data_IF_398069402946
#
_entry.id   IF_398069402946
#
_cell.length_a   1.000
_cell.length_b   1.000
_cell.length_c   1.000
_cell.angle_alpha   90.00
_cell.angle_beta   90.00
_cell.angle_gamma   90.00
#
_symmetry.space_group_name_H-M   'P 1'
#
loop_
_entity.id
_entity.type
_entity.pdbx_description
1 polymer ?
#
# COMPACT_ATOMS: atom_id res chain seq x y z
N UNK A 1 19.09 -8.43 6.42
CA UNK A 1 17.87 -6.83 6.28
C UNK A 1 18.76 -5.97 6.15
N UNK A 2 19.33 -5.24 5.34
CA UNK A 2 19.68 -3.61 5.32
C UNK A 2 18.12 -2.91 6.45
N UNK A 3 18.44 -2.80 7.35
CA UNK A 3 17.88 -1.41 7.69
C UNK A 3 17.80 0.00 7.72
N UNK A 4 18.69 0.09 7.17
CA UNK A 4 19.07 1.58 6.83
C UNK A 4 19.27 1.57 7.96
N UNK A 5 18.65 3.48 8.46
CA UNK A 5 18.90 3.96 9.39
C UNK A 5 17.33 4.26 10.13
N UNK A 6 16.60 3.04 10.05
CA UNK A 6 15.44 2.92 11.03
C UNK A 6 15.83 2.86 12.49
N UNK A 7 14.96 3.37 13.59
CA UNK A 7 14.41 3.08 14.70
C UNK A 7 13.69 1.54 15.08
N UNK A 8 14.52 1.10 15.31
CA UNK A 8 13.82 -0.79 16.12
C UNK A 8 12.74 -0.62 16.92
N UNK A 9 11.51 -1.45 16.15
CA UNK A 9 10.49 -1.40 16.96
C UNK A 9 10.08 0.28 17.35
N UNK A 10 10.05 0.51 15.83
CA UNK A 10 9.15 2.53 15.78
C UNK A 10 7.86 2.10 16.23
N UNK A 11 7.06 3.48 16.82
CA UNK A 11 5.91 3.50 17.34
C UNK A 11 5.34 2.22 17.98
N UNK A 12 6.07 1.00 18.65
CA UNK A 12 5.77 0.09 19.83
C UNK A 12 7.26 0.25 21.00
N UNK A 13 6.33 -0.98 22.00
CA UNK A 13 6.59 -1.40 22.69
C UNK A 13 7.69 -2.90 22.68
N UNK A 14 8.59 -2.61 22.57
CA UNK A 14 9.44 -3.35 22.44
C UNK A 14 9.63 -4.96 23.57
N UNK A 15 9.79 -4.20 24.95
CA UNK A 15 9.60 -5.35 26.06
C UNK A 15 7.89 -5.79 25.80
N UNK A 16 6.72 -5.29 25.76
CA UNK A 16 5.87 -6.01 25.44
C UNK A 16 5.38 -6.93 24.75
N UNK A 17 6.20 -6.75 23.35
CA UNK A 17 6.11 -7.45 21.95
C UNK A 17 6.85 -8.87 22.46
N UNK A 18 8.12 -8.99 23.24
CA UNK A 18 9.63 -9.50 23.34
C UNK A 18 8.60 -10.81 24.67
N UNK A 19 7.57 -10.36 25.78
CA UNK A 19 7.39 -10.72 27.19
C UNK A 19 5.86 -11.14 26.92
N UNK A 20 5.50 -10.51 25.95
CA UNK A 20 3.48 -11.25 24.91
C UNK A 20 3.62 -12.81 25.34
N UNK A 21 2.51 -13.29 25.88
CA UNK A 21 1.96 -14.94 25.44
C UNK A 21 0.33 -15.00 25.18
N UNK A 22 0.26 -14.18 23.87
CA UNK A 22 -1.13 -14.26 23.50
C UNK A 22 -1.57 -15.65 23.05
N UNK A 23 -2.80 -15.58 23.15
CA UNK A 23 -3.74 -16.73 22.25
C UNK A 23 -4.24 -16.71 21.37
N UNK A 24 -3.74 -17.16 20.15
CA UNK A 24 -4.14 -17.32 18.73
C UNK A 24 -5.22 -18.54 18.16
N UNK A 25 -6.00 -17.69 17.62
CA UNK A 25 -7.62 -18.89 17.11
C UNK A 25 -6.52 -19.65 16.15
N UNK A 26 -6.85 -20.79 16.37
CA UNK A 26 -5.87 -21.88 15.54
C UNK A 26 -6.58 -22.42 14.17
N UNK A 27 -7.98 -21.84 13.93
CA UNK A 27 -8.77 -21.75 12.85
C UNK A 27 -8.44 -20.68 11.52
N UNK A 28 -7.85 -19.63 12.17
CA UNK A 28 -7.70 -18.38 11.51
C UNK A 28 -6.34 -18.37 11.51
N UNK A 29 -5.61 -19.71 12.21
CA UNK A 29 -3.89 -19.12 12.20
C UNK A 29 -3.63 -20.29 10.56
N UNK A 30 -4.51 -21.20 10.93
CA UNK A 30 -4.56 -22.56 9.42
C UNK A 30 -4.50 -21.09 8.20
N UNK A 31 -5.63 -20.88 8.00
CA UNK A 31 -6.33 -20.01 7.11
C UNK A 31 -5.29 -18.90 6.82
N UNK A 32 -4.65 -18.40 7.66
CA UNK A 32 -3.31 -17.40 7.58
C UNK A 32 -2.14 -18.31 6.49
N UNK A 33 -1.87 -18.83 7.34
CA UNK A 33 -0.30 -19.59 6.56
C UNK A 33 -1.21 -20.41 5.08
N UNK A 34 -2.10 -20.95 4.66
CA UNK A 34 -2.72 -21.37 3.46
C UNK A 34 -2.73 -20.05 2.65
N UNK A 35 -3.44 -18.81 3.10
CA UNK A 35 -3.70 -17.92 2.50
C UNK A 35 -2.40 -17.12 2.02
N UNK A 36 -1.35 -17.41 2.40
CA UNK A 36 0.05 -16.63 2.26
C UNK A 36 0.75 -17.40 1.10
N UNK A 37 0.66 -18.51 1.69
CA UNK A 37 0.93 -19.58 0.06
C UNK A 37 0.41 -19.65 -0.81
N UNK A 38 -0.90 -20.34 -1.11
CA UNK A 38 -1.60 -20.15 -1.57
C UNK A 38 -1.82 -18.62 -2.82
N UNK A 39 -1.76 -17.31 -2.15
CA UNK A 39 -2.07 -16.17 -2.83
C UNK A 39 -0.49 -16.14 -3.28
N UNK A 40 0.67 -16.71 -2.92
CA UNK A 40 2.30 -16.80 -4.02
C UNK A 40 2.03 -17.52 -4.67
N UNK A 41 1.84 -18.85 -4.45
CA UNK A 41 1.64 -19.48 -5.77
C UNK A 41 1.06 -18.96 -6.27
N UNK A 42 0.00 -18.66 -6.94
CA UNK A 42 -1.10 -17.99 -7.61
C UNK A 42 -0.29 -16.86 -9.01
N UNK A 43 0.19 -16.34 -7.80
CA UNK A 43 0.98 -14.63 -8.18
C UNK A 43 2.24 -15.70 -9.47
N UNK A 44 2.63 -16.46 -8.86
CA UNK A 44 3.87 -17.41 -9.56
C UNK A 44 3.80 -17.69 -10.53
N UNK A 45 2.16 -18.72 -10.72
CA UNK A 45 1.61 -19.26 -11.65
C UNK A 45 1.23 -18.32 -12.76
N UNK A 46 0.89 -17.59 -12.73
CA UNK A 46 0.05 -16.40 -13.43
C UNK A 46 1.32 -15.69 -13.63
N UNK A 47 2.21 -14.88 -12.89
CA UNK A 47 3.23 -13.35 -13.52
C UNK A 47 4.41 -14.06 -13.64
N UNK A 48 4.94 -14.74 -13.21
CA UNK A 48 6.49 -15.75 -13.72
C UNK A 48 6.49 -16.75 -14.83
N UNK A 49 5.49 -17.73 -14.64
CA UNK A 49 5.01 -18.42 -15.40
C UNK A 49 4.55 -18.64 -16.77
N UNK A 50 3.88 -17.39 -16.53
CA UNK A 50 2.55 -17.04 -17.70
C UNK A 50 1.22 -18.09 -17.78
N UNK A 51 0.85 -19.06 -17.22
CA UNK A 51 -0.20 -20.03 -17.28
C UNK A 51 -1.20 -19.66 -17.75
N UNK A 52 -1.88 -20.17 -18.43
CA UNK A 52 -3.51 -19.75 -18.71
C UNK A 52 -4.38 -19.71 -17.37
N UNK A 53 -5.74 -19.04 -17.15
CA UNK A 53 -6.38 -19.19 -16.41
C UNK A 53 -6.74 -20.69 -15.96
N UNK A 54 -6.81 -20.66 -14.38
CA UNK A 54 -7.18 -22.03 -13.31
C UNK A 54 -5.59 -22.02 -12.68
N UNK A 55 -5.46 -20.95 -11.77
CA UNK A 55 -4.10 -21.19 -11.31
C UNK A 55 -4.27 -21.64 -9.90
N UNK A 56 -5.76 -22.07 -9.06
CA UNK A 56 -6.34 -22.08 -7.67
C UNK A 56 -7.43 -22.95 -7.71
N UNK A 57 -7.56 -23.87 -7.35
CA UNK A 57 -8.60 -24.85 -6.33
C UNK A 57 -9.37 -24.00 -5.35
N UNK A 58 -8.64 -23.09 -4.72
CA UNK A 58 -9.69 -22.35 -3.74
C UNK A 58 -10.74 -21.39 -4.51
N UNK A 59 -12.12 -21.66 -4.59
CA UNK A 59 -12.98 -20.75 -4.77
C UNK A 59 -12.93 -19.23 -4.11
N UNK A 60 -12.61 -19.00 -3.27
CA UNK A 60 -12.28 -17.59 -2.81
C UNK A 60 -11.51 -17.06 -3.31
N UNK A 61 -10.28 -17.75 -3.23
CA UNK A 61 -9.19 -16.29 -4.17
C UNK A 61 -9.21 -16.58 -5.78
N UNK A 62 -10.32 -17.34 -6.40
CA UNK A 62 -10.38 -17.45 -7.83
C UNK A 62 -11.54 -16.39 -7.69
N UNK A 63 -12.45 -16.54 -7.14
CA UNK A 63 -13.93 -15.47 -7.56
C UNK A 63 -13.29 -14.06 -6.96
N UNK A 64 -12.29 -13.50 -5.98
CA UNK A 64 -12.73 -12.44 -5.32
C UNK A 64 -11.32 -11.66 -5.27
N UNK A 65 -11.12 -10.52 -5.30
CA UNK A 65 -9.98 -9.39 -5.43
C UNK A 65 -9.03 -9.56 -4.02
N UNK A 66 -7.85 -9.94 -4.42
CA UNK A 66 -6.75 -9.66 -3.01
C UNK A 66 -5.31 -9.42 -3.16
N UNK A 67 -4.99 -8.66 -2.37
CA UNK A 67 -4.04 -7.77 -3.24
C UNK A 67 -3.01 -9.24 -2.61
N UNK A 68 -1.56 -8.74 -3.44
CA UNK A 68 -0.48 -10.02 -3.46
C UNK A 68 0.14 -10.15 -2.31
N UNK A 69 0.98 -11.09 -1.58
CA UNK A 69 1.59 -11.12 -0.58
C UNK A 69 2.37 -10.21 -0.35
N UNK A 70 3.48 -9.77 -1.54
CA UNK A 70 3.73 -8.49 -1.35
C UNK A 70 3.52 -7.37 -1.96
N UNK A 71 3.81 -6.05 -1.36
CA UNK A 71 2.87 -4.88 -1.96
C UNK A 71 3.31 -4.70 -3.45
N UNK A 72 4.73 -4.99 -3.27
CA UNK A 72 5.41 -4.12 -4.43
C UNK A 72 5.10 -5.43 -5.53
N UNK A 73 4.40 -6.28 -5.78
CA UNK A 73 3.63 -7.00 -6.75
C UNK A 73 2.57 -6.78 -7.15
N UNK A 74 2.02 -5.73 -6.57
CA UNK A 74 0.33 -4.67 -6.78
C UNK A 74 0.71 -4.35 -7.83
N UNK A 75 -0.43 -4.09 -8.89
CA UNK A 75 -0.28 -3.31 -10.27
C UNK A 75 0.21 -2.16 -10.02
N UNK A 76 -0.54 -1.37 -8.95
CA UNK A 76 -0.70 0.52 -8.83
C UNK A 76 1.03 0.78 -8.66
N UNK A 77 1.08 -0.36 -7.04
CA UNK A 77 2.62 -0.35 -7.22
C UNK A 77 4.23 -0.73 -7.91
N UNK A 78 3.53 -0.79 -8.85
CA UNK A 78 4.46 -1.58 -9.89
C UNK A 78 4.59 -0.50 -10.71
N UNK A 79 3.61 0.40 -10.90
CA UNK A 79 4.02 1.88 -11.59
C UNK A 79 4.73 2.51 -10.86
N UNK A 80 4.08 2.77 -9.72
CA UNK A 80 4.94 3.86 -8.95
C UNK A 80 7.02 3.34 -9.20
N UNK A 81 6.71 2.07 -9.07
CA UNK A 81 7.83 1.35 -8.87
C UNK A 81 8.68 2.33 -10.03
N UNK A 82 8.28 2.23 -11.56
CA UNK A 82 8.38 2.14 -12.49
C UNK A 82 8.97 3.37 -13.05
N UNK A 83 7.66 4.07 -12.63
CA UNK A 83 7.72 5.47 -13.27
C UNK A 83 8.08 6.68 -12.20
N UNK A 84 8.35 6.27 -11.20
CA UNK A 84 8.99 6.82 -9.74
C UNK A 84 9.92 6.58 -9.26
N UNK A 85 10.56 5.97 -8.58
CA UNK A 85 10.83 5.51 -7.17
C UNK A 85 12.30 5.04 -8.23
N UNK A 86 12.36 4.08 -8.85
CA UNK A 86 13.47 2.91 -10.09
C UNK A 86 13.84 4.30 -11.16
N UNK A 87 13.15 5.43 -10.91
CA UNK A 87 12.92 6.16 -12.29
C UNK A 87 14.45 7.35 -12.42
N UNK A 88 15.69 7.25 -12.93
CA UNK A 88 16.53 8.05 -12.45
C UNK A 88 16.28 9.31 -13.18
N UNK A 89 15.68 9.19 -14.32
CA UNK A 89 15.27 11.02 -14.83
C UNK A 89 14.03 11.47 -13.36
N UNK A 90 13.76 11.19 -12.60
CA UNK A 90 13.47 12.05 -11.38
C UNK A 90 14.20 12.01 -10.47
N UNK A 91 14.04 13.46 -9.96
CA UNK A 91 14.78 13.93 -8.74
C UNK A 91 14.52 13.66 -7.17
N UNK A 92 15.31 13.46 -6.60
CA UNK A 92 14.96 13.00 -5.23
C UNK A 92 13.63 13.68 -4.83
N UNK A 93 13.63 14.54 -4.44
CA UNK A 93 12.55 15.79 -4.55
C UNK A 93 11.33 15.28 -4.80
N UNK A 94 11.24 15.01 -6.15
CA UNK A 94 10.05 14.91 -7.34
C UNK A 94 9.43 13.43 -6.89
N UNK A 95 10.47 12.40 -6.50
CA UNK A 95 10.26 11.09 -6.35
C UNK A 95 9.18 10.97 -4.93
N UNK A 96 9.70 12.03 -3.79
CA UNK A 96 8.84 11.96 -2.55
C UNK A 96 7.24 12.71 -3.53
N UNK A 97 7.54 13.73 -3.78
CA UNK A 97 6.03 14.22 -4.23
C UNK A 97 5.12 13.99 -4.90
N UNK A 98 6.27 12.70 -6.18
CA UNK A 98 4.77 12.01 -6.81
C UNK A 98 4.77 10.99 -5.77
N UNK A 99 5.17 10.72 -5.29
CA UNK A 99 4.72 8.99 -4.39
C UNK A 99 3.77 9.56 -3.54
N UNK A 100 3.81 11.03 -2.87
CA UNK A 100 2.54 11.58 -2.20
C UNK A 100 1.18 11.59 -3.07
N UNK A 101 1.20 12.19 -4.80
CA UNK A 101 0.51 12.48 -5.51
C UNK A 101 0.00 11.13 -5.80
N UNK A 102 0.64 10.29 -5.93
CA UNK A 102 0.49 9.07 -6.43
C UNK A 102 -0.57 7.93 -5.35
N UNK A 103 -0.29 8.45 -4.07
CA UNK A 103 -0.90 7.44 -3.05
C UNK A 103 -2.38 8.39 -3.00
N UNK A 104 -2.51 9.90 -3.33
CA UNK A 104 -3.46 10.21 -3.41
C UNK A 104 -4.64 10.71 -4.74
N UNK A 105 -4.04 9.97 -5.79
CA UNK A 105 -4.93 9.47 -6.75
C UNK A 105 -4.88 8.12 -7.00
N UNK A 106 -3.79 6.94 -6.72
CA UNK A 106 -4.03 5.88 -6.46
C UNK A 106 -4.26 4.99 -7.56
N UNK A 107 -3.64 5.47 -8.83
CA UNK A 107 -4.36 5.21 -10.30
C UNK A 107 -2.90 5.32 -11.45
N UNK A 108 -2.50 4.16 -12.24
CA UNK A 108 -0.94 4.84 -12.76
C UNK A 108 -1.80 4.92 -14.21
N UNK A 109 -2.67 4.56 -14.50
CA UNK A 109 -3.68 4.88 -15.91
C UNK A 109 -3.98 6.55 -15.94
N UNK A 110 -4.16 6.86 -14.81
CA UNK A 110 -4.71 8.46 -14.55
C UNK A 110 -3.16 9.10 -14.54
N UNK A 111 -2.89 9.10 -13.71
CA UNK A 111 -1.01 9.48 -13.36
C UNK A 111 -0.49 9.54 -14.93
N UNK A 112 -0.47 8.59 -15.66
CA UNK A 112 0.22 8.39 -16.94
C UNK A 112 -0.88 9.76 -17.95
N UNK A 113 -1.99 9.39 -17.87
CA UNK A 113 -2.73 9.97 -18.92
C UNK A 113 -2.78 11.67 -18.87
N UNK A 114 -1.96 12.46 -17.24
CA UNK A 114 -2.05 13.46 -17.25
C UNK A 114 -0.93 13.92 -17.41
N UNK A 115 0.09 13.13 -17.58
CA UNK A 115 1.77 13.14 -17.55
C UNK A 115 2.36 13.27 -16.59
N UNK A 116 2.03 12.60 -15.77
CA UNK A 116 2.70 12.16 -14.48
C UNK A 116 4.09 10.93 -14.78
N UNK A 117 5.02 10.58 -13.91
CA UNK A 117 5.79 11.66 -12.91
C UNK A 117 6.05 13.14 -13.43
N UNK A 118 5.44 13.95 -12.34
CA UNK A 118 6.05 15.74 -12.70
C UNK A 118 7.17 15.80 -12.58
N UNK A 119 8.13 16.96 -12.57
CA UNK A 119 8.87 17.82 -12.14
C UNK A 119 8.47 19.04 -11.65
N UNK A 120 7.66 19.01 -10.40
CA UNK A 120 7.58 20.43 -9.66
C UNK A 120 7.96 21.28 -9.89
N UNK A 121 9.48 20.82 -9.33
CA UNK A 121 10.67 22.70 -9.57
C UNK A 121 10.54 23.00 -10.81
N UNK A 122 10.00 22.56 -11.84
CA UNK A 122 9.50 23.07 -13.32
C UNK A 122 8.40 23.59 -13.47
N UNK A 123 7.29 23.15 -12.87
CA UNK A 123 6.14 23.53 -12.55
C UNK A 123 5.34 24.91 -12.70
N UNK A 124 4.50 25.57 -13.38
CA UNK A 124 3.82 26.90 -13.08
C UNK A 124 2.60 26.24 -13.10
N UNK A 125 2.13 27.67 -12.17
CA UNK A 125 0.28 27.03 -12.18
C UNK A 125 -0.28 27.21 -13.38
N UNK A 126 -0.13 27.84 -14.80
CA UNK A 126 0.00 27.66 -15.89
C UNK A 126 -0.13 26.52 -16.66
N UNK A 127 0.57 25.64 -16.20
CA UNK A 127 0.80 23.76 -16.35
C UNK A 127 -0.21 23.38 -16.15
N UNK A 128 -0.28 23.63 -14.53
CA UNK A 128 -1.90 22.90 -14.13
C UNK A 128 -2.87 23.63 -14.63
N UNK A 129 -3.32 24.75 -14.77
CA UNK A 129 -4.71 25.58 -15.14
C UNK A 129 -5.06 25.22 -16.64
N UNK A 130 -4.11 24.86 -17.46
CA UNK A 130 -4.33 25.04 -18.71
C UNK A 130 -4.08 23.13 -19.25
N UNK A 131 -3.04 23.43 -19.45
CA UNK A 131 -2.23 21.63 -19.91
C UNK A 131 -2.78 20.46 -19.16
N UNK A 132 -2.12 20.53 -17.60
CA UNK A 132 -2.88 19.23 -17.01
C UNK A 132 -4.54 19.06 -17.28
N UNK A 133 -5.20 20.70 -16.68
CA UNK A 133 -6.67 20.81 -16.65
C UNK A 133 -7.22 19.80 -18.14
N UNK A 134 -6.14 20.39 -19.47
CA UNK A 134 -7.29 19.77 -20.82
C UNK A 134 -6.62 18.36 -20.93
N UNK A 135 -6.03 17.93 -20.27
CA UNK A 135 -5.40 16.13 -20.49
C UNK A 135 -6.65 16.28 -19.95
N UNK A 136 -6.90 16.53 -18.22
CA UNK A 136 -8.13 15.72 -17.66
C UNK A 136 -10.08 15.64 -18.26
N UNK A 137 -9.88 17.02 -19.16
CA UNK A 137 -10.68 17.08 -19.91
C UNK A 137 -11.40 16.66 -20.98
N UNK A 138 -10.08 16.28 -21.75
CA UNK A 138 -10.09 15.28 -22.67
C UNK A 138 -10.03 13.87 -22.50
N UNK A 139 -9.70 13.32 -21.02
CA UNK A 139 -10.40 11.89 -20.87
C UNK A 139 -11.55 11.94 -20.89
N UNK A 140 -12.51 13.10 -20.21
CA UNK A 140 -13.76 12.89 -19.79
C UNK A 140 -14.56 12.76 -20.88
N UNK A 141 -14.08 14.09 -22.14
CA UNK A 141 -14.73 13.78 -23.59
C UNK A 141 -14.71 12.26 -24.52
N UNK A 142 -13.07 12.20 -23.92
CA UNK A 142 -13.33 10.52 -24.71
C UNK A 142 -14.02 9.65 -24.51
N UNK A 143 -14.00 9.43 -23.34
CA UNK A 143 -14.44 8.27 -22.17
C UNK A 143 -15.23 8.35 -21.25
N UNK A 144 -16.25 9.12 -20.82
CA UNK A 144 -17.32 9.81 -19.93
C UNK A 144 -17.14 8.59 -18.68
N UNK A 145 -17.33 7.65 -19.01
CA UNK A 145 -16.77 6.21 -17.94
C UNK A 145 -16.15 6.11 -17.48
N UNK A 146 -15.30 6.93 -17.56
CA UNK A 146 -13.73 7.00 -17.24
C UNK A 146 -13.46 7.20 -15.27
N UNK A 147 -13.10 6.06 -14.69
CA UNK A 147 -13.06 5.86 -13.24
C UNK A 147 -11.72 6.67 -13.07
N UNK A 148 -11.46 7.82 -12.64
CA UNK A 148 -10.10 8.86 -12.12
C UNK A 148 -9.36 8.09 -11.01
N UNK A 149 -9.86 7.62 -9.68
CA UNK A 149 -9.90 7.23 -8.91
C UNK A 149 -9.56 5.37 -8.65
N UNK A 150 -8.79 4.31 -8.64
CA UNK A 150 -9.37 3.48 -8.49
C UNK A 150 -10.15 3.08 -6.99
N UNK A 151 -10.61 2.27 -6.92
CA UNK A 151 -11.91 1.73 -5.36
C UNK A 151 -10.93 1.64 -4.38
N UNK A 152 -9.55 1.68 -4.43
CA UNK A 152 -8.84 0.98 -3.12
C UNK A 152 -8.36 2.23 -2.29
N UNK A 153 -8.11 2.30 -1.00
CA UNK A 153 -7.70 3.33 -0.39
C UNK A 153 -8.99 4.33 0.01
N UNK A 154 -9.09 4.63 1.58
CA UNK A 154 -10.03 5.86 2.01
C UNK A 154 -9.22 7.44 1.29
N UNK A 155 -10.24 7.72 -0.01
CA UNK A 155 -9.84 8.67 -0.67
C UNK A 155 -10.19 9.65 0.18
N UNK A 156 -11.67 9.80 0.75
CA UNK A 156 -12.83 10.86 1.23
C UNK A 156 -12.25 12.15 1.88
N UNK A 157 -11.29 11.93 2.87
CA UNK A 157 -9.96 13.30 3.70
C UNK A 157 -9.67 13.63 2.01
N UNK A 158 -8.74 13.45 1.58
CA UNK A 158 -8.09 14.30 0.29
C UNK A 158 -8.97 15.26 -0.23
N UNK A 159 -10.09 14.14 -1.31
CA UNK A 159 -10.85 14.76 -2.22
C UNK A 159 -11.95 15.69 -1.15
N UNK A 160 -11.99 16.54 -0.15
CA UNK A 160 -13.07 17.23 0.20
C UNK A 160 -11.75 18.24 1.02
N UNK A 161 -10.39 17.63 2.00
CA UNK A 161 -10.00 19.14 2.04
C UNK A 161 -8.92 19.56 1.77
N UNK A 162 -8.74 19.25 0.53
CA UNK A 162 -7.59 19.93 -0.30
C UNK A 162 -8.27 20.81 -1.10
N UNK A 163 -9.39 20.33 -1.42
CA UNK A 163 -10.48 21.82 -2.40
C UNK A 163 -10.42 22.92 -0.92
N UNK A 164 -11.25 22.44 -0.05
CA UNK A 164 -10.97 23.23 0.99
C UNK A 164 -9.75 24.34 1.25
N UNK A 165 -8.74 23.83 1.64
CA UNK A 165 -7.12 24.33 1.66
C UNK A 165 -7.00 25.37 0.36
N UNK A 166 -7.33 24.81 -1.24
CA UNK A 166 -7.35 25.87 -2.21
C UNK A 166 -8.52 27.02 -2.15
N UNK A 167 -9.47 26.90 -1.90
CA UNK A 167 -10.26 27.68 -1.59
C UNK A 167 -10.03 28.72 -0.18
N UNK A 168 -9.03 28.57 0.65
CA UNK A 168 -8.66 29.07 1.63
C UNK A 168 -7.21 30.30 1.12
N UNK A 169 -6.74 29.57 0.37
CA UNK A 169 -5.15 30.12 -0.34
C UNK A 169 -5.55 30.64 -1.26
N UNK A 170 -6.44 30.03 -2.24
CA UNK A 170 -7.03 31.25 -3.67
C UNK A 170 -8.21 31.71 -3.72
N UNK A 171 -9.07 31.65 -3.02
CA UNK A 171 -10.26 32.16 -3.06
C UNK A 171 -11.09 32.15 -4.35
N UNK A 172 -10.86 30.27 -4.67
CA UNK A 172 -11.72 30.04 -5.91
C UNK A 172 -11.62 28.85 -5.30
N UNK A 173 -12.69 28.50 -5.13
CA UNK A 173 -13.06 26.72 -5.87
C UNK A 173 -12.85 26.28 -6.74
N UNK A 174 -12.15 25.36 -6.60
CA UNK A 174 -11.59 24.29 -7.99
C UNK A 174 -12.71 22.75 -7.93
N UNK A 175 -13.59 22.84 -8.47
CA UNK A 175 -14.15 21.93 -8.95
C UNK A 175 -13.55 20.12 -9.41
N UNK A 176 -12.46 20.29 -10.09
CA UNK A 176 -11.91 19.08 -10.58
C UNK A 176 -10.88 18.16 -9.47
N UNK A 177 -11.63 17.34 -9.10
CA UNK A 177 -10.79 16.56 -8.36
C UNK A 177 -9.00 16.21 -8.55
N UNK A 178 -8.88 16.18 -9.71
CA UNK A 178 -7.40 15.35 -9.98
C UNK A 178 -6.71 16.94 -10.09
N UNK A 179 -7.01 18.02 -10.18
CA UNK A 179 -6.81 19.11 -10.25
C UNK A 179 -6.12 19.70 -8.46
N UNK A 180 -7.59 19.42 -8.04
CA UNK A 180 -7.30 19.52 -6.42
C UNK A 180 -5.95 18.95 -6.00
N UNK A 181 -6.06 17.48 -5.97
CA UNK A 181 -4.61 16.91 -5.67
C UNK A 181 -3.43 17.27 -6.39
N UNK A 182 -3.33 17.36 -7.78
CA UNK A 182 -1.98 18.27 -8.19
C UNK A 182 -1.31 19.15 -7.50
N UNK A 183 -2.39 20.58 -7.10
CA UNK A 183 -2.50 22.10 -6.67
C UNK A 183 -2.05 22.02 -5.30
N UNK A 184 -2.66 20.94 -4.58
CA UNK A 184 -2.69 20.78 -3.58
C UNK A 184 -0.34 20.21 -2.85
N UNK A 185 -0.62 19.22 -3.81
CA UNK A 185 1.00 18.79 -3.66
C UNK A 185 2.11 20.24 -4.32
N UNK A 186 1.69 20.79 -5.60
CA UNK A 186 2.43 21.77 -6.04
C UNK A 186 2.76 22.99 -4.73
N UNK A 187 1.36 23.32 -4.25
CA UNK A 187 1.31 24.55 -2.79
C UNK A 187 2.10 23.85 -1.66
N UNK A 188 2.01 22.91 -1.66
CA UNK A 188 2.50 22.63 -0.40
C UNK A 188 4.00 21.48 -0.79
N UNK A 189 4.78 21.77 -1.84
CA UNK A 189 6.26 21.25 -2.02
C UNK A 189 7.15 20.90 -1.21
N UNK A 190 7.58 22.41 -0.86
CA UNK A 190 8.56 22.68 -0.03
C UNK A 190 8.52 21.74 1.68
N UNK A 191 6.72 22.07 1.54
CA UNK A 191 6.41 21.50 3.59
C UNK A 191 6.66 20.29 3.46
N UNK A 192 5.83 19.54 2.20
CA UNK A 192 5.99 17.81 1.58
C UNK A 192 7.53 17.65 2.18
N UNK A 193 8.51 17.76 1.05
CA UNK A 193 9.94 17.59 1.47
C UNK A 193 10.70 17.78 2.20
N UNK A 194 10.47 18.84 2.88
CA UNK A 194 11.20 19.74 4.00
C UNK A 194 11.30 18.78 5.32
N UNK A 195 9.77 18.68 5.89
CA UNK A 195 9.47 17.61 6.72
C UNK A 195 9.78 16.34 6.83
N UNK A 196 9.78 15.78 5.37
CA UNK A 196 10.51 14.37 5.42
C UNK A 196 11.76 14.23 5.11
N UNK A 197 12.92 15.73 4.72
CA UNK A 197 14.07 15.37 5.04
C UNK A 197 14.51 15.42 6.15
N UNK A 198 13.89 16.15 7.17
CA UNK A 198 14.43 16.80 8.30
C UNK A 198 13.62 15.71 9.32
N UNK A 199 13.09 14.59 8.99
CA UNK A 199 12.54 13.56 10.20
C UNK A 199 13.81 12.48 10.20
N UNK A 200 13.85 12.34 12.12
CA UNK A 200 14.77 11.73 11.97
C UNK A 200 14.77 10.07 12.76
N UNK A 201 13.64 9.81 12.19
CA UNK A 201 13.10 8.13 12.39
C UNK A 201 11.64 7.96 11.77
N UNK A 202 11.13 7.23 11.32
CA UNK A 202 9.79 6.56 10.68
C UNK A 202 8.42 7.13 11.12
N UNK A 203 8.70 7.36 12.24
CA UNK A 203 7.21 7.84 13.06
C UNK A 203 7.25 9.66 13.14
N UNK A 204 8.38 10.17 13.03
CA UNK A 204 8.14 11.37 12.66
C UNK A 204 7.81 11.58 11.09
N UNK A 205 8.32 10.93 10.28
CA UNK A 205 7.80 11.23 8.45
C UNK A 205 6.62 10.64 8.67
N UNK A 206 5.82 9.85 8.90
CA UNK A 206 4.64 9.28 9.67
C UNK A 206 3.60 10.56 9.92
N UNK A 207 3.85 11.60 11.25
CA UNK A 207 3.33 12.33 12.26
C UNK A 207 3.35 13.84 11.10
N UNK A 208 4.54 13.68 9.83
CA UNK A 208 4.57 15.00 9.79
C UNK A 208 3.40 14.64 8.07
N UNK A 209 3.40 13.70 7.33
CA UNK A 209 2.39 13.24 6.16
C UNK A 209 1.20 13.60 7.09
N UNK A 210 0.69 12.95 8.19
CA UNK A 210 -0.23 12.86 8.96
C UNK A 210 -1.06 14.33 9.02
N UNK A 211 -0.13 15.09 9.66
CA UNK A 211 -0.34 16.72 9.50
C UNK A 211 -1.30 17.45 8.58
N UNK A 212 -0.84 16.94 7.03
CA UNK A 212 -1.84 17.91 6.41
C UNK A 212 -3.44 17.25 6.53
N UNK A 213 -4.28 18.19 5.97
CA UNK A 213 -5.48 17.82 6.32
C UNK A 213 -6.23 17.43 5.58
N UNK A 214 -6.82 16.24 5.53
CA UNK A 214 -7.39 15.19 4.32
C UNK A 214 -6.38 13.86 4.87
N UNK A 215 -5.16 13.88 5.12
CA UNK A 215 -4.74 12.82 5.46
C UNK A 215 -4.60 12.02 6.69
N UNK A 216 -5.44 10.81 6.65
CA UNK A 216 -5.60 10.44 8.03
C UNK A 216 -4.42 8.96 8.25
N UNK A 217 -4.65 8.48 9.01
CA UNK A 217 -3.15 7.27 9.65
C UNK A 217 -3.34 6.60 8.59
N UNK A 218 -4.26 5.74 8.10
CA UNK A 218 -4.03 5.10 6.81
C UNK A 218 -3.04 5.47 5.98
N UNK A 219 -3.54 6.71 5.13
CA UNK A 219 -3.30 7.45 4.23
C UNK A 219 -1.55 7.53 4.51
N UNK A 220 -1.34 8.65 5.59
CA UNK A 220 0.02 9.02 5.87
C UNK A 220 0.84 7.80 6.18
N UNK A 221 0.49 6.45 6.44
CA UNK A 221 1.42 5.14 6.29
C UNK A 221 1.48 4.77 4.96
N UNK A 222 0.56 4.84 4.32
CA UNK A 222 0.62 4.18 2.73
C UNK A 222 1.24 5.42 2.06
N UNK A 223 1.63 5.97 2.45
CA UNK A 223 2.82 7.02 1.76
C UNK A 223 3.99 6.95 2.15
N UNK A 224 3.98 6.93 3.93
CA UNK A 224 5.29 6.65 4.24
C UNK A 224 6.12 5.56 3.47
N UNK A 225 5.29 4.33 3.68
CA UNK A 225 5.52 2.34 2.78
C UNK A 225 6.24 2.87 1.30
N UNK A 226 5.04 4.20 0.56
CA UNK A 226 6.04 4.58 -0.80
C UNK A 226 6.89 5.02 -0.74
N UNK A 227 7.37 5.57 -0.12
CA UNK A 227 8.61 6.14 0.36
C UNK A 227 9.94 5.78 0.36
N UNK A 228 9.69 4.08 1.42
CA UNK A 228 10.82 3.37 1.85
C UNK A 228 11.27 3.07 -0.05
N UNK A 229 10.38 2.41 -0.60
CA UNK A 229 10.73 2.27 -2.45
C UNK A 229 11.96 3.36 -2.96
N UNK A 230 12.55 4.85 -2.55
CA UNK A 230 13.11 5.29 -2.82
C UNK A 230 14.57 4.79 -2.86
N UNK A 231 15.30 4.53 -3.53
CA UNK A 231 16.36 4.15 -3.20
C UNK A 231 17.43 4.65 -2.09
N UNK A 232 17.22 5.63 -2.40
CA UNK A 232 18.61 7.11 -1.12
C UNK A 232 17.33 7.30 -0.16
N UNK A 233 16.31 6.67 0.02
CA UNK A 233 15.45 7.10 1.26
C UNK A 233 15.72 6.78 2.50
N UNK A 234 16.11 7.13 3.66
CA UNK A 234 16.79 6.85 5.04
C UNK A 234 16.16 5.48 5.30
N UNK A 235 15.07 5.32 5.49
CA UNK A 235 14.50 4.46 6.33
C UNK A 235 13.54 3.30 5.25
N UNK A 236 13.10 1.98 6.41
CA UNK A 236 12.24 0.82 5.22
C UNK A 236 11.45 0.86 6.08
N UNK A 237 10.20 -0.16 5.00
CA UNK A 237 9.22 -0.68 6.16
C UNK A 237 9.71 -2.04 7.08
N UNK A 238 10.30 -2.42 7.66
CA UNK A 238 10.70 -3.26 8.36
C UNK A 238 10.36 -2.76 9.89
N UNK A 239 10.79 -1.84 10.59
CA UNK A 239 10.61 -1.97 11.95
C UNK A 239 9.55 -0.39 12.27
N UNK A 240 8.51 0.03 11.45
CA UNK A 240 7.43 0.95 11.68
C UNK A 240 6.02 0.41 11.12
N UNK A 241 4.85 0.52 11.06
CA UNK A 241 3.72 -0.16 10.88
C UNK A 241 2.81 0.37 11.90
N UNK A 242 1.46 0.88 11.00
CA UNK A 242 0.08 1.69 11.66
C UNK A 242 -0.82 0.02 11.07
N UNK A 243 -1.52 0.25 11.59
CA UNK A 243 -2.97 -0.47 11.54
C UNK A 243 -3.66 0.21 10.57
N UNK A 244 -4.12 -0.38 10.08
CA UNK A 244 -5.23 -0.16 9.05
C UNK A 244 -6.51 -1.00 9.36
N UNK A 245 -8.08 -0.13 9.41
CA UNK A 245 -8.94 -0.45 9.67
C UNK A 245 -9.33 -2.07 9.36
N UNK A 246 -8.91 -2.34 8.20
CA UNK A 246 -8.65 -4.04 7.87
C UNK A 246 -8.04 -4.82 8.57
N UNK A 247 -6.80 -4.44 8.84
CA UNK A 247 -5.53 -4.99 9.29
C UNK A 247 -6.21 -5.07 10.96
N UNK A 248 -6.91 -4.51 11.47
CA UNK A 248 -6.96 -4.41 13.05
C UNK A 248 -8.45 -5.42 12.93
N UNK A 249 -9.28 -5.41 12.25
CA UNK A 249 -10.45 -7.17 11.70
C UNK A 249 -9.32 -7.75 11.98
N UNK A 250 -8.89 -8.40 11.35
CA UNK A 250 -7.91 -9.33 10.96
C UNK A 250 -6.77 -9.54 12.14
N UNK A 251 -6.36 -8.46 12.78
CA UNK A 251 -5.42 -8.81 14.10
C UNK A 251 -6.98 -9.41 15.26
N UNK A 252 -7.98 -9.03 14.99
CA UNK A 252 -9.30 -9.45 15.83
C UNK A 252 -9.88 -10.63 15.83
N UNK A 253 -9.27 -11.39 14.24
CA UNK A 253 -9.62 -12.71 13.84
C UNK A 253 -8.63 -13.54 14.08
N UNK A 254 -7.25 -12.88 14.32
CA UNK A 254 -6.02 -13.98 14.33
C UNK A 254 -5.54 -14.22 15.95
N UNK A 255 -6.06 -13.25 16.76
CA UNK A 255 -5.50 -13.48 18.47
C UNK A 255 -7.32 -13.47 19.25
N UNK A 256 -7.15 -14.84 19.81
CA UNK A 256 -8.45 -14.48 20.75
C UNK A 256 -8.02 -13.74 21.92
N UNK A 257 -6.48 -13.92 22.40
CA UNK A 257 -5.83 -12.50 23.44
C UNK A 257 -4.97 -12.30 22.96
N UNK A 258 -4.93 -11.15 22.93
CA UNK A 258 -3.38 -9.89 22.20
C UNK A 258 -2.20 -10.19 23.64
N UNK A 259 -3.04 -10.27 25.09
CA UNK A 259 -2.27 -10.33 26.46
C UNK A 259 -2.09 -9.01 26.47
N UNK A 260 -2.80 -8.12 26.21
CA UNK A 260 -2.45 -6.49 26.50
C UNK A 260 -1.74 -5.68 25.18
N UNK A 261 -1.30 -6.42 24.22
CA UNK A 261 -0.91 -5.97 23.52
C UNK A 261 -1.83 -5.19 22.21
N UNK A 262 -1.54 -4.03 21.65
CA UNK A 262 -2.32 -2.86 20.53
C UNK A 262 -1.92 -3.98 18.92
N UNK A 263 -2.60 -2.92 18.19
CA UNK A 263 -2.51 -3.89 17.15
C UNK A 263 -1.49 -4.23 15.94
N UNK A 264 -0.57 -2.42 16.15
CA UNK A 264 0.63 -2.72 16.02
C UNK A 264 1.72 -3.93 16.48
N UNK A 265 1.62 -3.67 17.50
CA UNK A 265 2.46 -4.76 18.46
C UNK A 265 1.90 -6.58 18.23
N UNK A 266 0.57 -6.07 17.95
CA UNK A 266 0.08 -7.64 17.35
C UNK A 266 1.20 -7.86 15.71
N UNK A 267 1.40 -6.99 14.99
CA UNK A 267 1.72 -7.32 13.95
C UNK A 267 3.41 -7.51 13.76
N UNK A 268 4.07 -6.61 14.81
CA UNK A 268 5.34 -7.05 15.17
C UNK A 268 5.73 -8.73 15.90
N UNK A 269 4.97 -8.57 16.94
CA UNK A 269 4.75 -10.27 17.12
C UNK A 269 4.87 -11.20 16.86
N UNK A 270 3.67 -10.95 15.30
CA UNK A 270 3.38 -12.61 14.49
C UNK A 270 4.56 -12.45 13.79
N UNK A 271 5.02 -11.25 13.00
CA UNK A 271 6.01 -10.99 11.97
C UNK A 271 7.43 -11.94 12.63
N UNK A 272 7.52 -11.37 13.90
CA UNK A 272 9.14 -12.36 14.83
C UNK A 272 8.81 -13.94 15.26
N UNK A 273 7.31 -14.40 15.18
CA UNK A 273 7.32 -15.26 15.79
C UNK A 273 6.50 -16.30 14.70
N UNK A 274 6.46 -15.81 13.47
CA UNK A 274 5.72 -16.49 12.18
C UNK A 274 6.34 -18.02 12.36
N UNK A 275 7.37 -18.22 12.53
CA UNK A 275 8.58 -19.99 12.01
C UNK A 275 7.98 -20.46 13.41
N UNK A 276 7.95 -19.82 14.69
CA UNK A 276 7.56 -20.79 16.29
C UNK A 276 5.98 -21.10 15.82
N UNK A 277 5.25 -20.17 15.31
CA UNK A 277 4.00 -20.52 15.15
C UNK A 277 3.21 -21.35 14.40
N UNK A 278 4.41 -21.57 13.03
CA UNK A 278 4.14 -22.36 12.21
C UNK A 278 4.58 -23.92 12.84
N UNK A 279 5.70 -24.01 13.60
CA UNK A 279 5.46 -25.36 13.97
C UNK A 279 5.20 -26.12 15.11
N UNK A 280 4.50 -24.93 16.34
CA UNK A 280 3.19 -25.25 16.97
C UNK A 280 1.95 -25.40 16.51
N UNK A 281 1.64 -25.49 14.89
CA UNK A 281 0.06 -26.03 14.95
C UNK A 281 0.96 -26.91 13.41
N UNK A 282 1.94 -27.09 12.89
CA UNK A 282 2.18 -27.86 12.04
C UNK A 282 1.73 -27.51 11.12
N UNK A 283 2.11 -26.29 10.59
CA UNK A 283 2.30 -25.74 9.18
C UNK A 283 3.30 -25.35 8.33
N UNK A 284 3.19 -25.90 7.01
CA UNK A 284 4.47 -25.35 6.28
C UNK A 284 4.84 -24.03 5.96
N UNK A 285 5.79 -23.56 6.77
CA UNK A 285 6.11 -22.36 6.54
C UNK A 285 7.89 -21.74 6.59
N UNK A 286 8.29 -22.41 5.23
CA UNK A 286 9.86 -21.97 4.74
C UNK A 286 9.83 -20.93 3.64
N UNK A 287 10.42 -19.87 3.70
CA UNK A 287 10.94 -18.92 2.87
C UNK A 287 11.33 -19.29 1.29
N UNK A 288 12.35 -19.96 1.72
CA UNK A 288 12.85 -20.12 0.29
C UNK A 288 12.01 -21.17 -0.63
N UNK A 289 10.97 -21.86 -0.68
CA UNK A 289 9.91 -22.96 -0.63
C UNK A 289 8.84 -21.32 -1.03
N UNK A 290 8.02 -20.86 -0.40
CA UNK A 290 7.46 -19.86 -0.69
C UNK A 290 7.66 -19.02 -1.89
N UNK A 291 9.17 -17.97 -1.87
CA UNK A 291 9.66 -17.23 -2.24
C UNK A 291 10.76 -17.55 -3.44
N UNK A 292 11.02 -19.43 -4.08
CA UNK A 292 11.73 -19.67 -4.58
C UNK A 292 12.40 -19.22 -5.90
N UNK A 293 11.68 -18.26 -6.31
CA UNK A 293 11.58 -17.16 -7.73
C UNK A 293 12.11 -16.54 -7.32
N UNK A 294 12.50 -15.60 -6.05
CA UNK A 294 12.93 -14.31 -5.67
C UNK A 294 15.00 -14.56 -6.13
N UNK A 295 15.42 -13.78 -5.88
CA UNK A 295 16.65 -14.23 -5.16
C UNK A 295 16.83 -14.12 -3.56
N UNK A 296 17.95 -15.10 -3.12
CA UNK A 296 18.01 -15.49 -1.95
C UNK A 296 17.53 -14.35 -0.68
N UNK A 297 18.80 -13.11 -1.24
CA UNK A 297 18.27 -12.10 -0.15
C UNK A 297 16.46 -11.42 0.10
N UNK A 298 16.04 -11.61 -0.83
CA UNK A 298 14.83 -11.03 -0.83
C UNK A 298 13.68 -11.98 -0.26
N UNK A 299 14.23 -13.40 0.18
CA UNK A 299 13.11 -14.24 0.70
C UNK A 299 12.75 -14.35 1.71
N UNK A 300 11.70 -13.19 2.13
CA UNK A 300 11.58 -12.75 3.67
C UNK A 300 10.06 -12.42 3.52
N UNK A 301 9.68 -12.70 4.59
CA UNK A 301 8.00 -11.80 5.19
C UNK A 301 8.03 -10.95 5.83
N UNK A 302 7.93 -9.85 5.23
CA UNK A 302 8.21 -8.40 5.84
C UNK A 302 6.73 -8.18 7.03
N UNK A 303 6.96 -7.05 7.56
CA UNK A 303 6.12 -6.41 8.61
C UNK A 303 5.01 -5.71 7.40
N UNK A 304 5.26 -4.96 6.73
CA UNK A 304 4.84 -4.84 5.77
C UNK A 304 3.80 -5.90 5.03
N UNK A 305 4.13 -6.83 4.57
CA UNK A 305 3.68 -7.90 4.15
C UNK A 305 2.97 -8.51 5.24
N UNK A 306 2.94 -8.55 6.45
CA UNK A 306 2.14 -8.38 7.66
C UNK A 306 0.91 -7.89 7.53
N UNK A 307 0.90 -6.26 7.57
CA UNK A 307 -0.36 -5.33 7.58
C UNK A 307 -0.96 -5.79 6.32
N UNK A 308 -0.85 -5.90 5.20
CA UNK A 308 -0.86 -5.84 3.49
C UNK A 308 -1.39 -7.09 3.11
N UNK A 309 -1.31 -7.97 3.58
CA UNK A 309 -1.52 -9.29 3.66
C UNK A 309 -1.92 -10.56 4.18
N UNK A 310 -1.36 -10.26 5.49
CA UNK A 310 -1.28 -10.97 6.54
C UNK A 310 -2.80 -10.59 7.17
N UNK A 311 -2.91 -9.74 7.87
CA UNK A 311 -4.00 -9.15 8.44
C UNK A 311 -5.05 -8.71 7.90
N UNK A 312 -5.04 -7.65 7.12
CA UNK A 312 -6.09 -6.89 6.25
C UNK A 312 -6.63 -8.12 5.48
N UNK A 313 -5.81 -8.67 4.52
CA UNK A 313 -6.36 -10.07 3.79
C UNK A 313 -7.30 -11.07 4.57
N UNK A 314 -6.74 -11.40 5.51
CA UNK A 314 -7.00 -12.34 6.44
C UNK A 314 -8.45 -12.18 7.24
N UNK A 315 -8.76 -10.85 7.53
CA UNK A 315 -9.92 -10.09 7.59
C UNK A 315 -11.17 -10.63 5.99
N UNK A 316 -10.64 -10.06 5.33
CA UNK A 316 -11.14 -10.59 4.01
C UNK A 316 -11.90 -11.86 3.37
N UNK A 317 -10.61 -13.13 4.05
CA UNK A 317 -10.86 -14.22 3.86
C UNK A 317 -11.65 -15.07 4.89
N UNK A 318 -11.40 -14.60 6.06
CA UNK A 318 -12.35 -15.22 7.68
C UNK A 318 -13.69 -14.88 7.36
N UNK A 319 -14.05 -13.29 7.01
CA UNK A 319 -15.42 -13.07 6.56
C UNK A 319 -16.37 -13.87 5.61
N UNK A 320 -15.78 -14.09 4.64
CA UNK A 320 -15.77 -14.72 3.70
C UNK A 320 -16.08 -16.34 3.70
N UNK A 321 -15.26 -16.83 4.74
CA UNK A 321 -15.24 -18.51 4.84
C UNK A 321 -16.02 -18.99 6.12
N UNK A 322 -16.18 -18.00 7.01
CA UNK A 322 -17.01 -18.38 8.15
C UNK A 322 -17.66 -17.63 8.83
N UNK A 323 -18.03 -16.11 7.96
CA UNK A 323 -18.79 -15.45 8.23
C UNK A 323 -19.98 -14.88 7.11
N UNK A 324 -19.76 -15.78 6.12
CA UNK A 324 -20.93 -15.87 4.92
C UNK A 324 -21.30 -14.33 4.26
N UNK A 325 -20.53 -13.57 4.65
CA UNK A 325 -19.95 -12.22 4.03
C UNK A 325 -19.08 -12.52 2.44
N UNK A 326 -19.67 -12.13 1.68
CA UNK A 326 -18.50 -11.68 0.33
C UNK A 326 -18.02 -10.98 0.30
N UNK A 327 -16.78 -10.46 -0.37
CA UNK A 327 -16.13 -9.29 -0.40
C UNK A 327 -16.73 -9.01 -1.75
N UNK A 328 -16.57 -7.34 -1.69
CA UNK A 328 -16.57 -6.69 -2.66
C UNK A 328 -17.16 -6.15 -4.42
N UNK A 329 -15.43 -6.94 -4.37
CA UNK A 329 -15.09 -6.83 -5.62
C UNK A 329 -14.69 -8.20 -6.07
N UNK A 330 -14.96 -8.51 -6.95
CA UNK A 330 -15.14 -9.87 -7.71
C UNK A 330 -13.51 -10.20 -8.77
N UNK A 331 -12.76 -10.97 -9.42
CA UNK A 331 -12.04 -11.29 -9.71
C UNK A 331 -12.24 -11.02 -11.44
N UNK A 332 -11.95 -10.52 -12.42
CA UNK A 332 -12.06 -10.99 -13.67
C UNK A 332 -11.13 -10.74 -13.79
N UNK A 333 -10.67 -12.21 -14.67
CA UNK A 333 -9.29 -12.42 -15.44
C UNK A 333 -9.61 -11.92 -17.00
N UNK A 334 -8.60 -10.68 -17.30
CA UNK A 334 -8.73 -10.15 -18.98
C UNK A 334 -8.08 -10.50 -19.58
N UNK A 335 -8.08 -11.53 -20.64
CA UNK A 335 -6.94 -12.03 -21.45
C UNK A 335 -6.36 -11.09 -22.37
N UNK A 336 -5.10 -10.32 -22.05
CA UNK A 336 -4.81 -9.34 -22.66
C UNK A 336 -3.77 -9.41 -23.95
N UNK A 337 -4.24 -10.74 -24.43
CA UNK A 337 -3.63 -11.34 -25.98
C UNK A 337 -4.67 -10.67 -27.11
N UNK A 338 -5.62 -10.12 -26.31
CA UNK A 338 -6.27 -9.13 -27.39
C UNK A 338 -6.12 -7.35 -27.38
N UNK A 339 -5.28 -7.07 -26.97
CA UNK A 339 -5.06 -5.70 -27.58
C UNK A 339 -3.97 -5.64 -28.57
N UNK A 340 -3.20 -6.10 -29.03
CA UNK A 340 -2.49 -6.30 -30.69
C UNK A 340 -3.61 -6.08 -31.56
N UNK A 341 -4.56 -5.93 -31.84
CA UNK A 341 -5.08 -5.82 -32.92
C UNK A 341 -5.53 -4.05 -33.40
#
# INVERSE_FOLDING_TARGET
>A
MDCKNDQLFCNVREIKIKTAKPILNESVIREWFYHQRERTSIYYKKEILNLPPYWTNDKILRDYKFVNTKRTWDRETKWLLNNVTNNNSVSYENKILNSFLFRVINKGDTLNAIGAPFDFSKMTIIDIDKTIRDKVENISSKKPDYVFFNAAYILGGPKVNFGRFLEEKKNDIEKNMIIRMVKFVFYNQDKIVNGVKSSANQFEVFNHLKSFSGIGNFLAYQIFVDLTYIINFPFTEMNFVISGPGCERGINWIFSDRDGMNSEECLFWFTINQNNIAERYNERWDMDEIFHFLPKEERVYSLMDMENSGACEIDKRCRTKFGNKRPKQKYHYKNNKLRLL
#
